data_IF_732513650229
#
_entry.id   IF_732513650229
#
_cell.length_a   1.000
_cell.length_b   1.000
_cell.length_c   1.000
_cell.angle_alpha   90.00
_cell.angle_beta   90.00
_cell.angle_gamma   90.00
#
_symmetry.space_group_name_H-M   'P 1'
#
loop_
_entity.id
_entity.type
_entity.pdbx_description
1 polymer ?
#
# COMPACT_ATOMS: atom_id res chain seq x y z
N UNK A 1 -15.42 -29.38 28.08
CA UNK A 1 -15.90 -28.30 28.35
C UNK A 1 -16.87 -27.64 27.69
N UNK A 2 -17.57 -28.16 26.51
CA UNK A 2 -18.30 -27.45 25.92
C UNK A 2 -19.97 -27.13 25.81
N UNK A 3 -19.93 -25.65 25.76
CA UNK A 3 -21.56 -25.07 25.88
C UNK A 3 -22.02 -24.57 24.80
N UNK A 4 -22.87 -25.23 24.03
CA UNK A 4 -23.82 -24.45 23.22
C UNK A 4 -22.99 -24.45 21.57
N UNK A 5 -21.58 -25.39 21.78
CA UNK A 5 -21.53 -25.17 20.06
C UNK A 5 -22.01 -26.36 18.94
N UNK A 6 -22.35 -25.63 18.18
CA UNK A 6 -22.92 -26.69 16.82
C UNK A 6 -22.03 -27.24 15.88
N UNK A 7 -22.04 -28.15 15.45
CA UNK A 7 -21.35 -28.91 14.79
C UNK A 7 -22.28 -29.66 13.86
N UNK A 8 -22.68 -29.21 12.36
CA UNK A 8 -23.24 -30.01 11.45
C UNK A 8 -22.55 -30.09 10.08
N UNK A 9 -21.43 -29.68 10.31
CA UNK A 9 -20.45 -30.17 8.52
C UNK A 9 -19.94 -31.27 8.63
N UNK A 10 -19.70 -32.22 7.52
CA UNK A 10 -19.32 -33.60 7.49
C UNK A 10 -17.62 -33.89 7.97
N UNK A 11 -17.40 -34.80 9.18
CA UNK A 11 -15.93 -34.91 9.29
C UNK A 11 -15.88 -33.58 10.12
N UNK A 12 -16.28 -32.57 10.74
CA UNK A 12 -15.78 -31.25 11.42
C UNK A 12 -15.84 -31.49 12.91
N UNK A 13 -14.36 -30.90 13.56
CA UNK A 13 -14.87 -30.91 14.58
C UNK A 13 -14.48 -29.73 15.72
N UNK A 14 -14.83 -29.84 16.73
CA UNK A 14 -14.40 -28.28 17.89
C UNK A 14 -14.31 -29.04 19.00
N UNK A 15 -13.09 -28.97 19.69
CA UNK A 15 -12.10 -28.82 20.61
C UNK A 15 -13.00 -28.72 21.46
N UNK A 16 -13.78 -27.79 21.95
CA UNK A 16 -13.91 -27.15 23.28
C UNK A 16 -14.82 -25.66 22.84
N UNK A 17 -15.25 -24.96 24.19
CA UNK A 17 -15.21 -23.33 24.01
C UNK A 17 -17.21 -23.38 24.31
N UNK A 18 -17.34 -22.05 24.00
CA UNK A 18 -18.69 -21.49 23.71
C UNK A 18 -19.01 -20.73 22.65
N UNK A 19 -20.45 -21.54 21.91
CA UNK A 19 -21.04 -20.55 21.12
C UNK A 19 -19.89 -21.06 19.70
N UNK A 20 -19.58 -21.85 19.58
CA UNK A 20 -18.54 -22.06 18.47
C UNK A 20 -19.23 -22.65 17.41
N UNK A 21 -19.43 -22.28 15.89
CA UNK A 21 -20.74 -23.08 15.04
C UNK A 21 -19.48 -23.37 13.66
N UNK A 22 -20.10 -24.65 13.73
CA UNK A 22 -19.09 -25.92 12.37
C UNK A 22 -19.64 -25.89 11.77
N UNK A 23 -20.01 -25.55 10.67
CA UNK A 23 -20.73 -26.03 8.93
C UNK A 23 -20.18 -26.61 8.20
N UNK A 24 -19.09 -26.20 7.82
CA UNK A 24 -18.17 -26.62 6.68
C UNK A 24 -18.07 -28.08 6.54
N UNK A 25 -17.94 -28.91 6.10
CA UNK A 25 -17.16 -30.39 6.19
C UNK A 25 -15.86 -29.82 6.15
N UNK A 26 -14.94 -30.87 7.04
CA UNK A 26 -13.66 -31.24 6.93
C UNK A 26 -13.10 -29.86 7.95
N UNK A 27 -14.17 -29.15 8.84
CA UNK A 27 -13.65 -27.55 9.77
C UNK A 27 -12.99 -28.12 10.82
N UNK A 28 -12.64 -27.23 11.45
CA UNK A 28 -12.22 -27.29 12.81
C UNK A 28 -12.06 -26.13 13.38
N UNK A 29 -12.74 -26.02 14.43
CA UNK A 29 -12.95 -25.02 15.53
C UNK A 29 -11.66 -25.76 16.90
N UNK A 30 -10.38 -25.22 17.13
CA UNK A 30 -9.69 -25.60 18.44
C UNK A 30 -10.11 -25.21 19.75
N UNK A 31 -11.22 -24.09 19.98
CA UNK A 31 -11.47 -23.16 20.63
C UNK A 31 -11.99 -22.28 21.20
N UNK A 32 -12.43 -21.42 22.27
CA UNK A 32 -12.42 -19.70 22.20
C UNK A 32 -14.56 -19.31 22.35
N UNK A 33 -14.30 -18.83 21.99
CA UNK A 33 -16.10 -18.15 22.09
C UNK A 33 -16.74 -17.50 20.89
N UNK A 34 -17.71 -17.84 20.51
CA UNK A 34 -18.74 -17.61 19.46
C UNK A 34 -17.79 -16.82 17.76
N UNK A 35 -17.14 -18.43 17.44
CA UNK A 35 -16.41 -18.58 16.37
C UNK A 35 -17.67 -19.49 15.35
N UNK A 36 -16.96 -19.12 13.83
CA UNK A 36 -18.31 -19.47 13.20
C UNK A 36 -17.58 -19.73 11.70
N UNK A 37 -17.37 -21.06 10.84
CA UNK A 37 -16.81 -21.71 10.38
C UNK A 37 -17.84 -22.31 9.20
N UNK A 38 -18.04 -21.89 7.97
CA UNK A 38 -18.75 -22.09 7.12
C UNK A 38 -18.01 -22.35 6.26
N UNK A 39 -16.69 -22.45 5.77
CA UNK A 39 -15.67 -22.92 4.76
C UNK A 39 -15.59 -24.25 5.11
N UNK A 40 -15.57 -24.81 3.88
CA UNK A 40 -15.20 -26.58 3.72
C UNK A 40 -13.61 -26.54 4.16
N UNK A 41 -12.87 -27.40 4.67
CA UNK A 41 -11.74 -27.61 5.05
C UNK A 41 -10.91 -26.20 5.25
N UNK A 42 -11.66 -25.63 6.36
CA UNK A 42 -11.65 -24.28 6.79
C UNK A 42 -10.82 -24.43 8.39
N UNK A 43 -10.72 -23.38 9.12
CA UNK A 43 -10.11 -23.81 10.22
C UNK A 43 -9.97 -22.72 11.04
N UNK A 44 -10.47 -22.21 12.47
CA UNK A 44 -9.81 -21.43 13.33
C UNK A 44 -9.19 -22.27 14.58
N UNK A 45 -7.75 -21.95 14.84
CA UNK A 45 -7.58 -21.94 16.15
C UNK A 45 -8.19 -21.94 17.50
N UNK A 46 -8.29 -20.56 17.70
CA UNK A 46 -8.91 -19.95 18.91
C UNK A 46 -9.09 -18.74 18.70
N UNK A 47 -10.24 -17.85 19.35
CA UNK A 47 -10.04 -16.23 19.28
C UNK A 47 -11.96 -15.95 19.84
N UNK A 48 -12.32 -15.25 19.64
CA UNK A 48 -13.90 -14.69 19.83
C UNK A 48 -13.88 -13.89 18.80
N UNK A 49 -15.71 -14.02 18.44
CA UNK A 49 -16.16 -13.75 16.97
C UNK A 49 -15.12 -13.52 15.88
N UNK A 50 -14.60 -14.65 15.80
CA UNK A 50 -14.17 -14.77 14.08
C UNK A 50 -14.71 -15.54 12.87
N UNK A 51 -15.00 -15.24 11.88
CA UNK A 51 -15.33 -16.00 10.94
C UNK A 51 -14.67 -16.69 9.96
N UNK A 52 -15.03 -17.62 9.43
CA UNK A 52 -14.35 -18.52 8.23
C UNK A 52 -15.18 -18.73 7.27
N UNK A 53 -15.88 -18.07 6.26
CA UNK A 53 -17.04 -18.63 5.52
C UNK A 53 -16.41 -19.09 4.10
N UNK A 54 -14.83 -18.65 3.78
CA UNK A 54 -14.18 -18.89 2.53
C UNK A 54 -13.83 -20.37 3.03
N UNK A 55 -13.59 -21.34 1.66
CA UNK A 55 -13.10 -22.70 1.44
C UNK A 55 -11.46 -22.59 1.90
N UNK A 56 -11.06 -23.67 2.39
CA UNK A 56 -9.71 -23.62 2.61
C UNK A 56 -8.99 -22.51 3.35
N UNK A 57 -9.83 -22.29 4.09
CA UNK A 57 -9.09 -20.63 4.65
C UNK A 57 -8.61 -20.91 5.93
N UNK A 58 -7.61 -20.30 6.61
CA UNK A 58 -7.43 -20.31 7.55
C UNK A 58 -7.33 -18.94 8.55
N UNK A 59 -8.14 -19.09 10.12
CA UNK A 59 -7.47 -18.13 11.02
C UNK A 59 -6.96 -18.93 12.23
N UNK A 60 -5.83 -18.02 13.05
CA UNK A 60 -5.21 -18.41 13.61
C UNK A 60 -5.97 -18.07 15.56
N UNK A 61 -5.83 -16.80 15.29
CA UNK A 61 -6.44 -16.14 16.76
C UNK A 61 -6.79 -15.25 16.78
N UNK A 62 -7.33 -14.18 17.29
CA UNK A 62 -8.00 -13.06 17.98
C UNK A 62 -9.45 -12.78 18.20
N UNK A 63 -9.77 -11.55 17.70
CA UNK A 63 -11.13 -10.91 17.68
C UNK A 63 -11.51 -10.30 16.63
N UNK A 64 -12.95 -10.91 16.32
CA UNK A 64 -13.62 -10.11 15.26
C UNK A 64 -12.99 -9.90 14.09
N UNK A 65 -12.29 -10.77 13.47
CA UNK A 65 -11.72 -11.41 12.41
C UNK A 65 -12.48 -12.13 11.54
N UNK A 66 -11.82 -12.15 9.88
CA UNK A 66 -13.40 -12.55 9.06
C UNK A 66 -12.31 -12.74 7.69
N UNK A 67 -12.39 -14.42 7.14
CA UNK A 67 -11.59 -14.86 6.25
C UNK A 67 -12.40 -15.52 4.97
N UNK A 68 -12.73 -14.69 4.49
CA UNK A 68 -13.84 -14.77 3.98
C UNK A 68 -13.98 -15.71 2.62
N UNK A 69 -13.09 -15.02 1.45
CA UNK A 69 -12.84 -16.24 0.54
C UNK A 69 -11.79 -17.18 0.13
N UNK A 70 -12.18 -17.83 -0.74
CA UNK A 70 -11.05 -19.30 -0.76
C UNK A 70 -9.70 -19.12 -0.60
N UNK A 71 -9.37 -19.89 -0.20
CA UNK A 71 -7.28 -20.02 0.36
C UNK A 71 -7.35 -18.94 1.21
N UNK A 72 -8.36 -18.34 2.06
CA UNK A 72 -7.95 -16.98 2.59
C UNK A 72 -6.87 -16.89 3.93
N UNK A 73 -5.52 -16.38 4.26
CA UNK A 73 -5.00 -16.62 5.58
C UNK A 73 -5.26 -15.64 6.23
N UNK A 74 -5.47 -15.85 7.25
CA UNK A 74 -5.49 -14.67 9.18
C UNK A 74 -4.74 -15.09 9.89
N UNK A 75 -3.40 -14.93 10.38
CA UNK A 75 -2.74 -14.88 11.39
C UNK A 75 -3.24 -15.11 12.51
N UNK A 76 -3.45 -13.45 12.57
CA UNK A 76 -4.03 -13.51 14.22
C UNK A 76 -4.22 -11.64 13.82
N UNK A 77 -5.12 -11.15 15.31
CA UNK A 77 -4.99 -10.04 15.63
C UNK A 77 -6.70 -9.08 15.32
N UNK A 78 -7.19 -7.76 15.55
CA UNK A 78 -8.31 -7.46 15.69
C UNK A 78 -9.15 -6.69 14.29
N UNK A 79 -10.25 -7.22 14.05
CA UNK A 79 -10.99 -6.64 13.09
C UNK A 79 -10.52 -6.44 11.61
N UNK A 80 -9.28 -8.02 11.42
CA UNK A 80 -8.68 -7.97 10.09
C UNK A 80 -10.03 -8.74 9.06
N UNK A 81 -9.80 -8.03 7.90
CA UNK A 81 -10.69 -9.09 6.82
C UNK A 81 -9.61 -9.33 5.61
N UNK A 82 -9.71 -10.36 5.20
CA UNK A 82 -9.35 -11.35 4.42
C UNK A 82 -10.61 -11.57 3.18
N UNK A 83 -10.60 -10.99 2.47
CA UNK A 83 -11.87 -11.14 1.23
C UNK A 83 -11.25 -11.10 -0.62
N UNK A 84 -10.31 -11.27 -0.77
CA UNK A 84 -9.78 -11.70 -1.92
C UNK A 84 -9.52 -13.24 -2.03
N UNK A 85 -9.22 -13.50 -3.07
CA UNK A 85 -8.94 -15.17 -3.71
C UNK A 85 -7.59 -14.98 -3.13
N UNK A 86 -7.32 -16.06 -2.56
CA UNK A 86 -5.25 -15.98 -1.96
C UNK A 86 -5.19 -15.20 -1.16
N UNK A 87 -5.92 -13.80 -0.58
CA UNK A 87 -5.85 -13.27 -0.06
C UNK A 87 -4.90 -13.20 2.01
N UNK A 88 -3.85 -12.56 1.70
CA UNK A 88 -2.89 -12.81 3.13
C UNK A 88 -3.17 -11.39 3.86
N UNK A 89 -3.15 -12.07 5.64
CA UNK A 89 -3.24 -11.18 6.79
C UNK A 89 -2.52 -11.61 7.45
N UNK A 90 -1.10 -11.49 8.19
CA UNK A 90 -0.43 -11.77 8.61
C UNK A 90 -0.96 -11.49 10.34
N UNK A 91 -1.28 -10.14 10.79
CA UNK A 91 -1.42 -9.79 11.69
C UNK A 91 -2.01 -7.92 12.32
N UNK A 92 -2.33 -7.89 13.33
CA UNK A 92 -2.10 -6.49 13.30
C UNK A 92 -4.19 -6.41 13.45
N UNK A 93 -4.43 -5.02 13.20
CA UNK A 93 -5.63 -4.45 13.91
C UNK A 93 -6.33 -3.91 12.52
N UNK A 94 -8.06 -4.25 12.19
CA UNK A 94 -8.18 -3.19 10.99
C UNK A 94 -7.56 -3.38 9.58
N UNK A 95 -6.86 -4.29 9.14
CA UNK A 95 -6.16 -4.43 8.17
C UNK A 95 -7.22 -4.88 7.35
N UNK A 96 -7.52 -4.79 5.85
CA UNK A 96 -8.61 -5.50 4.88
C UNK A 96 -7.40 -6.08 3.70
N UNK A 97 -7.68 -6.74 3.30
CA UNK A 97 -7.21 -7.32 1.86
C UNK A 97 -8.96 -7.66 1.19
N UNK A 98 -8.95 -7.23 -0.13
CA UNK A 98 -10.38 -7.17 -1.16
C UNK A 98 -9.68 -7.81 -2.26
N UNK A 99 -8.90 -8.37 -2.76
CA UNK A 99 -8.49 -8.58 -4.13
C UNK A 99 -7.37 -9.66 -4.37
N UNK A 100 -7.69 -10.80 -5.27
CA UNK A 100 -6.97 -11.81 -5.00
C UNK A 100 -5.22 -11.34 -5.52
N UNK A 101 -4.87 -12.39 -4.44
CA UNK A 101 -3.44 -12.31 -4.19
C UNK A 101 -2.62 -11.08 -3.48
N UNK A 102 -3.73 -10.36 -2.89
CA UNK A 102 -3.11 -9.31 -2.03
C UNK A 102 -2.76 -9.45 -0.96
N UNK A 103 -1.76 -9.05 -0.23
CA UNK A 103 -0.99 -9.20 1.13
C UNK A 103 -1.27 -7.62 2.39
N UNK A 104 -1.11 -8.19 3.38
CA UNK A 104 -1.14 -6.99 4.40
C UNK A 104 -0.33 -7.72 5.45
N UNK A 105 0.93 -7.69 5.57
CA UNK A 105 1.56 -8.37 6.75
C UNK A 105 0.86 -8.23 7.73
N UNK A 106 1.03 -6.78 8.44
CA UNK A 106 -0.03 -6.56 9.39
C UNK A 106 0.15 -5.03 9.58
N UNK A 107 0.50 -4.72 11.39
CA UNK A 107 0.09 -2.99 11.23
C UNK A 107 -1.59 -2.62 11.64
N UNK A 108 -1.67 -1.40 11.63
CA UNK A 108 -3.12 -0.78 11.57
C UNK A 108 -3.98 -0.48 11.08
N UNK A 109 -4.84 -0.45 10.33
CA UNK A 109 -5.54 0.46 9.13
C UNK A 109 -5.23 0.10 7.78
N UNK A 110 -4.37 -0.69 7.64
CA UNK A 110 -3.82 -0.76 6.19
C UNK A 110 -4.98 -1.92 5.23
N UNK A 111 -4.84 -1.36 4.11
CA UNK A 111 -5.59 -1.78 2.95
C UNK A 111 -5.12 -2.40 1.79
N UNK A 112 -4.95 -3.60 1.30
CA UNK A 112 -4.94 -4.05 -0.22
C UNK A 112 -5.87 -4.34 -1.11
N UNK A 113 -6.00 -3.07 -2.21
CA UNK A 113 -7.28 -3.58 -2.77
C UNK A 113 -7.16 -4.08 -4.31
N UNK A 114 -5.86 -3.83 -4.74
CA UNK A 114 -5.36 -4.21 -6.06
C UNK A 114 -4.82 -5.41 -5.89
N UNK A 115 -4.75 -6.24 -7.68
CA UNK A 115 -4.85 -7.28 -7.82
C UNK A 115 -3.07 -7.67 -7.43
N UNK A 116 -2.69 -8.79 -7.14
CA UNK A 116 -1.51 -8.86 -6.53
C UNK A 116 -0.56 -7.44 -5.48
N UNK A 117 -1.49 -6.58 -5.28
CA UNK A 117 -0.89 -5.40 -4.38
C UNK A 117 -0.14 -5.70 -2.92
N UNK A 118 0.59 -5.29 -2.53
CA UNK A 118 1.40 -5.72 -1.17
C UNK A 118 1.13 -4.38 -0.21
N UNK A 119 1.10 -4.60 1.31
CA UNK A 119 1.83 -3.49 2.21
C UNK A 119 2.28 -4.57 3.20
N UNK A 120 3.90 -3.85 3.21
CA UNK A 120 4.35 -4.63 4.53
C UNK A 120 4.12 -4.49 5.67
N UNK A 121 3.69 -3.67 6.04
CA UNK A 121 3.11 -3.05 7.83
C UNK A 121 3.20 -1.32 8.19
N UNK A 122 2.62 -0.39 8.88
CA UNK A 122 2.07 0.62 9.59
C UNK A 122 0.97 0.67 9.39
N UNK A 123 0.85 2.06 9.43
CA UNK A 123 -0.81 3.03 9.30
C UNK A 123 -1.33 3.37 8.37
N UNK A 124 -2.49 3.04 8.25
CA UNK A 124 -3.07 3.56 7.32
C UNK A 124 -2.77 3.92 5.55
N UNK A 125 -1.79 2.47 5.19
CA UNK A 125 -1.12 2.41 4.11
C UNK A 125 -2.25 1.91 2.61
N UNK A 126 -2.46 2.06 1.71
CA UNK A 126 -3.74 2.12 0.93
C UNK A 126 -3.07 1.60 -0.71
N UNK A 127 -2.66 0.42 -1.12
CA UNK A 127 -2.00 -0.27 -1.66
C UNK A 127 -3.31 -0.72 -2.88
N UNK A 128 -3.91 -0.01 -3.86
CA UNK A 128 -4.95 -0.09 -4.46
C UNK A 128 -4.95 -0.32 -6.07
N UNK A 129 -4.01 -0.40 -6.51
CA UNK A 129 -3.34 -0.38 -8.15
C UNK A 129 -3.39 -2.03 -8.18
N UNK A 130 -3.43 -2.35 -9.19
CA UNK A 130 -2.52 -3.71 -9.60
C UNK A 130 -1.16 -4.09 -9.34
N UNK A 131 -1.03 -5.12 -8.83
CA UNK A 131 0.86 -5.09 -8.65
C UNK A 131 1.32 -3.45 -7.63
N UNK A 132 0.83 -2.92 -7.08
CA UNK A 132 1.72 -2.08 -6.18
C UNK A 132 2.08 -2.50 -5.15
N UNK A 133 2.60 -1.32 -4.44
CA UNK A 133 3.65 -2.09 -3.80
C UNK A 133 3.83 -0.98 -2.62
N UNK A 134 3.60 -0.96 -1.37
CA UNK A 134 4.26 -0.22 0.06
C UNK A 134 5.00 -1.19 1.17
N UNK A 135 5.96 -0.40 1.41
CA UNK A 135 7.23 -1.65 1.77
C UNK A 135 6.50 -0.81 3.66
N UNK A 136 5.75 0.17 3.84
CA UNK A 136 5.15 0.52 5.24
C UNK A 136 5.20 1.62 5.40
N UNK A 137 5.17 2.46 6.50
CA UNK A 137 5.02 3.53 6.50
C UNK A 137 3.16 3.98 7.43
N UNK A 138 3.20 5.32 7.54
CA UNK A 138 2.06 6.04 7.74
C UNK A 138 1.41 6.75 6.77
N UNK A 139 0.31 6.56 6.35
CA UNK A 139 -0.91 7.21 5.21
C UNK A 139 -0.36 7.63 3.91
N UNK A 140 0.80 6.20 3.68
CA UNK A 140 0.81 5.91 2.20
C UNK A 140 0.09 5.36 1.00
N UNK A 141 -0.09 5.71 0.07
CA UNK A 141 -1.23 5.84 -1.09
C UNK A 141 -0.22 4.84 -2.27
N UNK A 142 -0.62 3.68 -2.83
CA UNK A 142 0.06 3.32 -4.23
C UNK A 142 -1.48 2.52 -5.10
N UNK A 143 -1.96 3.98 -5.98
CA UNK A 143 -3.25 3.31 -6.32
C UNK A 143 -3.36 3.48 -8.18
N UNK A 144 -1.90 3.73 -8.80
CA UNK A 144 -1.77 3.03 -10.38
C UNK A 144 -0.99 1.60 -10.19
N UNK A 145 -1.21 1.17 -11.63
CA UNK A 145 -0.74 0.32 -11.86
C UNK A 145 1.00 -0.53 -11.27
N UNK A 146 1.75 -1.24 -11.10
CA UNK A 146 2.98 -1.14 -11.04
C UNK A 146 3.68 -0.26 -9.97
N UNK A 147 2.77 0.93 -9.36
CA UNK A 147 3.01 1.70 -8.60
C UNK A 147 3.88 1.40 -7.19
N UNK A 148 4.73 2.68 -6.84
CA UNK A 148 5.67 1.69 -5.55
C UNK A 148 5.79 2.93 -4.47
N UNK A 149 5.48 2.86 -3.53
CA UNK A 149 6.22 3.26 -2.51
C UNK A 149 6.98 2.35 -1.57
N UNK A 150 7.85 2.99 -1.35
CA UNK A 150 9.02 2.27 -0.52
C UNK A 150 9.01 1.94 1.15
N UNK A 151 8.51 3.11 1.69
CA UNK A 151 8.39 3.51 3.14
C UNK A 151 8.17 5.40 3.25
N UNK A 152 7.44 5.24 4.51
CA UNK A 152 7.12 6.81 4.57
C UNK A 152 6.17 6.87 5.43
N UNK A 153 5.80 8.56 5.22
CA UNK A 153 4.78 9.27 5.63
C UNK A 153 4.10 9.92 4.55
N UNK A 154 2.56 9.95 4.22
CA UNK A 154 1.48 10.76 3.44
C UNK A 154 2.99 11.12 1.23
N UNK A 155 3.07 9.57 1.23
CA UNK A 155 3.58 9.24 -0.09
C UNK A 155 2.93 8.44 -1.18
N UNK A 156 2.30 9.36 -2.12
CA UNK A 156 1.25 8.44 -3.26
C UNK A 156 2.12 8.69 -4.52
N UNK A 157 2.12 7.31 -4.35
CA UNK A 157 2.77 7.02 -6.45
C UNK A 157 1.44 6.70 -7.03
N UNK A 158 0.65 7.71 -7.56
CA UNK A 158 -0.75 7.51 -8.01
C UNK A 158 -0.39 7.23 -10.13
N UNK A 159 0.50 7.53 -10.06
CA UNK A 159 1.10 7.47 -11.83
C UNK A 159 1.31 5.65 -12.13
N UNK A 160 1.30 5.63 -13.31
CA UNK A 160 1.46 3.95 -13.95
C UNK A 160 2.95 3.95 -13.83
N UNK A 161 3.29 2.84 -12.97
CA UNK A 161 4.62 2.92 -12.91
C UNK A 161 5.14 3.82 -12.10
N UNK A 162 4.63 4.80 -11.57
CA UNK A 162 5.42 5.67 -10.65
C UNK A 162 6.25 5.38 -9.25
N UNK A 163 7.41 5.61 -9.08
CA UNK A 163 7.90 5.39 -7.95
C UNK A 163 8.08 6.42 -7.08
N UNK A 164 7.87 6.36 -5.80
CA UNK A 164 8.17 7.02 -4.07
C UNK A 164 8.79 6.25 -3.66
N UNK A 165 10.77 6.59 -3.31
CA UNK A 165 10.95 5.37 -2.37
C UNK A 165 11.03 6.12 -1.26
N UNK A 166 10.86 7.10 -0.59
CA UNK A 166 9.67 7.27 0.77
C UNK A 166 10.33 8.87 1.20
N UNK A 167 10.04 8.87 2.35
CA UNK A 167 10.53 10.21 3.01
C UNK A 167 9.20 10.88 3.37
N UNK A 168 8.75 12.32 2.96
CA UNK A 168 6.99 12.66 3.87
C UNK A 168 6.64 13.84 3.07
N UNK A 169 5.25 13.44 2.45
CA UNK A 169 4.35 14.10 1.50
C UNK A 169 5.03 14.20 0.21
N UNK A 170 5.49 12.99 -0.35
CA UNK A 170 6.06 13.07 -1.61
C UNK A 170 5.09 12.20 -2.63
N UNK A 171 5.08 13.22 -4.41
CA UNK A 171 4.01 12.36 -4.68
C UNK A 171 4.82 12.48 -6.66
N UNK A 172 4.17 11.47 -6.65
CA UNK A 172 4.79 10.64 -8.08
C UNK A 172 3.51 10.70 -8.74
N UNK A 173 3.40 11.44 -9.94
CA UNK A 173 1.73 11.15 -10.43
C UNK A 173 1.71 10.79 -11.96
N UNK A 174 2.72 11.40 -12.14
CA UNK A 174 2.81 10.88 -13.67
C UNK A 174 3.21 9.60 -14.14
N UNK A 175 2.65 8.91 -15.52
CA UNK A 175 3.32 8.08 -15.63
C UNK A 175 4.43 7.86 -15.91
N UNK A 176 5.16 6.35 -15.41
CA UNK A 176 7.05 6.34 -14.94
C UNK A 176 7.21 7.98 -14.23
N UNK A 177 6.98 8.34 -13.71
CA UNK A 177 7.52 9.30 -12.99
C UNK A 177 8.03 8.96 -11.72
N UNK A 178 9.22 9.61 -10.99
CA UNK A 178 9.70 9.21 -10.06
C UNK A 178 10.16 10.33 -8.92
N UNK A 179 9.76 9.90 -7.76
CA UNK A 179 10.27 10.70 -6.33
C UNK A 179 11.53 9.77 -5.68
N UNK A 180 12.76 9.77 -5.65
CA UNK A 180 13.75 9.32 -4.66
C UNK A 180 13.46 9.36 -3.21
N UNK A 181 13.10 10.47 -2.58
CA UNK A 181 12.97 10.69 -1.01
C UNK A 181 12.66 12.29 -1.53
N UNK A 182 12.57 12.74 -0.12
CA UNK A 182 12.72 13.82 0.25
C UNK A 182 11.57 14.46 1.11
N UNK A 183 11.15 15.66 0.95
CA UNK A 183 10.09 16.24 1.47
C UNK A 183 8.96 17.23 0.58
N UNK A 184 7.78 16.64 0.32
CA UNK A 184 7.26 17.84 -0.21
C UNK A 184 7.51 18.16 -2.19
N UNK A 185 8.19 16.69 -2.51
CA UNK A 185 8.38 16.80 -3.55
C UNK A 185 7.11 16.11 -4.77
N UNK A 186 7.29 16.62 -5.81
CA UNK A 186 6.16 16.18 -6.90
C UNK A 186 6.99 16.18 -7.99
N UNK A 187 6.80 14.92 -8.63
CA UNK A 187 6.86 14.54 -10.21
C UNK A 187 5.79 14.41 -10.87
N UNK A 188 4.52 15.72 -11.38
CA UNK A 188 4.09 15.34 -12.29
C UNK A 188 3.36 14.94 -13.07
N UNK A 189 4.25 14.83 -14.30
CA UNK A 189 3.89 14.43 -16.20
C UNK A 189 4.96 13.21 -15.95
N UNK A 190 4.45 12.43 -16.94
CA UNK A 190 4.68 11.28 -17.75
C UNK A 190 6.29 11.77 -17.52
N UNK A 191 7.11 10.28 -17.30
CA UNK A 191 8.71 10.01 -16.91
C UNK A 191 9.30 11.56 -16.44
N UNK A 192 8.70 12.24 -15.25
CA UNK A 192 9.23 13.57 -15.02
C UNK A 192 9.87 12.90 -13.57
N UNK A 193 10.82 13.64 -13.51
CA UNK A 193 11.87 13.09 -12.38
C UNK A 193 12.11 14.13 -10.84
N UNK A 194 11.90 13.72 -10.04
CA UNK A 194 12.52 14.65 -8.50
C UNK A 194 14.14 13.60 -8.17
N UNK A 195 15.07 13.70 -8.35
CA UNK A 195 16.16 13.51 -7.09
C UNK A 195 15.70 13.19 -5.11
N UNK A 196 15.22 14.22 -5.09
CA UNK A 196 14.80 14.36 -3.17
C UNK A 196 14.88 15.72 -3.33
N UNK A 197 15.57 16.20 -1.81
CA UNK A 197 15.06 17.36 -1.29
C UNK A 197 13.88 18.20 -1.04
N UNK A 198 14.04 19.32 -0.82
CA UNK A 198 12.39 19.71 -0.04
C UNK A 198 11.87 20.53 -1.01
N UNK A 199 10.52 20.36 -1.24
CA UNK A 199 9.87 21.35 -2.37
C UNK A 199 9.81 21.40 -3.83
N UNK A 200 10.56 20.59 -4.25
CA UNK A 200 10.95 20.57 -5.32
C UNK A 200 9.86 19.77 -6.43
N UNK A 201 9.93 20.39 -8.25
CA UNK A 201 8.73 20.33 -8.28
C UNK A 201 9.26 19.81 -10.23
N UNK A 202 8.65 18.80 -10.38
CA UNK A 202 8.87 19.02 -12.28
C UNK A 202 7.58 18.47 -12.97
N UNK A 203 7.00 19.51 -13.63
CA UNK A 203 5.57 19.25 -13.92
C UNK A 203 5.34 19.26 -15.75
N UNK A 204 6.98 19.39 -15.95
CA UNK A 204 6.56 19.13 -17.72
C UNK A 204 7.10 17.73 -17.70
N UNK A 205 6.83 17.05 -19.04
CA UNK A 205 7.05 15.77 -19.66
C UNK A 205 8.66 15.42 -20.08
N UNK A 206 9.03 14.79 -19.26
CA UNK A 206 10.90 14.32 -19.37
C UNK A 206 11.49 15.44 -18.42
N UNK A 207 10.53 16.22 -17.96
CA UNK A 207 11.15 17.13 -16.83
C UNK A 207 11.88 16.62 -15.86
N UNK A 208 13.20 17.13 -15.08
CA UNK A 208 13.79 16.42 -14.21
C UNK A 208 14.28 17.88 -13.22
N UNK A 209 14.19 17.59 -12.11
CA UNK A 209 14.68 18.51 -10.66
C UNK A 209 15.57 17.24 -10.14
N UNK A 210 17.08 17.39 -9.91
CA UNK A 210 18.03 16.69 -9.14
C UNK A 210 17.90 16.42 -7.89
N UNK A 211 18.05 17.86 -7.29
CA UNK A 211 17.62 18.01 -5.73
C UNK A 211 17.73 19.23 -5.36
N UNK A 212 17.58 20.07 -4.13
CA UNK A 212 17.47 20.89 -3.44
C UNK A 212 16.05 21.61 -2.77
N UNK A 213 16.05 22.61 -2.66
CA UNK A 213 15.14 23.46 -1.75
C UNK A 213 14.20 24.07 -3.18
N UNK A 214 12.98 23.78 -2.96
CA UNK A 214 11.70 24.53 -3.72
C UNK A 214 12.07 24.87 -5.40
N UNK A 215 13.09 24.14 -5.99
CA UNK A 215 13.19 24.47 -7.42
C UNK A 215 12.26 23.58 -8.51
N UNK A 216 11.77 24.19 -9.65
CA UNK A 216 10.73 24.03 -10.25
C UNK A 216 11.54 23.68 -11.68
N UNK A 217 10.60 22.52 -12.67
CA UNK A 217 11.09 22.31 -14.21
C UNK A 217 9.49 22.08 -14.53
N UNK A 218 9.30 23.40 -14.87
CA UNK A 218 8.11 23.62 -15.53
C UNK A 218 7.22 23.09 -17.12
N UNK A 219 8.39 23.39 -17.87
CA UNK A 219 8.25 22.88 -18.91
C UNK A 219 8.62 21.31 -19.85
N UNK A 220 8.11 20.78 -21.14
CA UNK A 220 8.73 19.65 -21.39
C UNK A 220 10.30 19.89 -21.71
N UNK A 221 11.25 18.65 -21.24
CA UNK A 221 12.49 18.33 -21.19
C UNK A 221 13.11 19.60 -20.34
N UNK A 222 12.37 20.37 -19.58
CA UNK A 222 13.09 21.40 -18.55
C UNK A 222 13.89 20.46 -17.40
N UNK A 223 15.39 20.90 -16.79
CA UNK A 223 16.01 20.57 -16.26
C UNK A 223 16.68 22.06 -15.16
N UNK A 224 16.71 21.02 -13.73
CA UNK A 224 16.73 21.71 -12.96
C UNK A 224 17.76 20.68 -12.23
N UNK A 225 19.43 21.43 -12.05
CA UNK A 225 20.51 20.19 -11.10
C UNK A 225 20.44 20.38 -10.25
N UNK A 226 20.84 21.33 -9.05
CA UNK A 226 20.35 21.51 -7.79
C UNK A 226 20.18 22.70 -7.37
N UNK A 227 20.44 23.13 -6.04
CA UNK A 227 20.06 24.61 -5.62
C UNK A 227 19.26 24.95 -4.30
N UNK A 228 18.79 26.43 -4.98
CA UNK A 228 17.31 26.91 -4.10
C UNK A 228 16.85 27.84 -5.16
N UNK A 229 14.95 27.88 -5.08
CA UNK A 229 14.37 28.53 -5.78
C UNK A 229 14.96 28.64 -7.32
N UNK A 230 15.22 27.46 -7.96
CA UNK A 230 15.41 27.70 -9.04
C UNK A 230 14.75 27.70 -9.92
N UNK A 231 14.05 28.24 -11.19
CA UNK A 231 13.06 27.98 -12.44
C UNK A 231 13.36 27.64 -13.83
N UNK A 232 13.48 26.27 -14.32
CA UNK A 232 13.45 26.15 -15.43
C UNK A 232 11.84 26.04 -16.27
N UNK A 233 11.40 26.99 -17.11
CA UNK A 233 10.29 27.40 -16.95
C UNK A 233 10.19 27.42 -18.84
N UNK A 234 11.14 27.08 -19.77
CA UNK A 234 11.23 27.35 -21.14
C UNK A 234 11.37 25.39 -21.54
N UNK A 235 10.81 25.31 -22.63
CA UNK A 235 11.00 24.13 -23.33
C UNK A 235 12.39 23.91 -23.65
N UNK A 236 12.96 22.61 -23.25
CA UNK A 236 14.42 22.33 -23.11
C UNK A 236 15.47 23.28 -22.31
N UNK A 237 14.70 23.97 -21.34
CA UNK A 237 15.13 25.07 -20.74
C UNK A 237 16.59 24.17 -19.48
N UNK A 238 17.20 25.08 -19.25
CA UNK A 238 18.16 24.49 -18.42
C UNK A 238 18.63 25.53 -17.23
N UNK A 239 18.51 24.84 -16.23
CA UNK A 239 19.43 25.24 -14.56
C UNK A 239 20.61 24.28 -14.00
N UNK A 240 21.68 24.68 -14.00
CA UNK A 240 22.56 24.16 -13.59
C UNK A 240 22.36 23.66 -12.18
N UNK A 241 22.61 25.18 -11.69
CA UNK A 241 22.38 24.77 -9.98
C UNK A 241 22.20 26.66 -9.70
N UNK A 242 22.39 26.64 -8.13
CA UNK A 242 23.04 27.94 -7.68
C UNK A 242 21.28 28.48 -6.77
N UNK A 243 21.08 29.42 -6.72
CA UNK A 243 20.04 30.33 -5.68
C UNK A 243 19.36 30.94 -6.59
N UNK A 244 17.80 31.23 -7.08
CA UNK A 244 17.08 31.98 -7.88
C UNK A 244 17.34 32.52 -9.62
N UNK A 245 17.80 31.35 -9.99
CA UNK A 245 17.70 31.46 -10.99
C UNK A 245 16.90 30.95 -12.12
N UNK A 246 16.37 31.95 -13.38
CA UNK A 246 15.61 31.50 -14.22
C UNK A 246 15.93 31.44 -15.51
N UNK A 247 15.62 30.21 -16.12
CA UNK A 247 15.84 29.79 -17.37
C UNK A 247 14.21 29.97 -18.24
N UNK A 248 13.81 30.87 -19.10
CA UNK A 248 12.48 30.63 -19.34
C UNK A 248 12.46 30.75 -20.76
N UNK A 249 13.01 30.98 -21.56
CA UNK A 249 12.95 30.54 -22.73
C UNK A 249 13.54 28.99 -23.14
N UNK A 250 13.35 28.81 -24.24
CA UNK A 250 13.09 27.63 -25.06
C UNK A 250 14.98 27.61 -25.31
N UNK A 251 15.06 26.48 -25.00
CA UNK A 251 16.60 25.56 -25.07
C UNK A 251 17.32 27.02 -24.32
N UNK A 252 17.29 28.06 -23.81
CA UNK A 252 17.89 28.80 -22.83
C UNK A 252 18.48 27.76 -21.42
N UNK A 253 19.79 28.41 -21.10
CA UNK A 253 20.63 27.79 -20.03
C UNK A 253 20.79 29.11 -18.87
N UNK A 254 20.21 28.76 -17.66
CA UNK A 254 21.10 29.69 -16.63
C UNK A 254 22.49 28.73 -15.91
N UNK A 255 23.64 29.14 -15.63
CA UNK A 255 24.75 28.39 -14.95
C UNK A 255 24.81 28.34 -13.30
N UNK A 256 23.73 29.30 -13.06
CA UNK A 256 24.47 29.78 -11.72
C UNK A 256 25.15 31.12 -11.21
N UNK A 257 24.93 31.26 -9.71
CA UNK A 257 25.06 32.21 -9.17
C UNK A 257 25.44 31.69 -8.21
#
# INVERSE_FOLDING_TARGET
GTWDNTVTGDWSFSAGGRLNDVRGDHSFVGGGEDNDVDGRKSAIVAGYQNRVPGAFSFLGAGRNNTADNEYSFLGAGHSNVADGLYAFVGAGQSNKVSSESAVVVGGYKNSASGVKSFVGAGWYNEAQGEASFIGGGIFNEATAKDSFVGAGRECHATGRQSFVGGGNSNYAIGAQSSVAGGKSNYARRTNSFVGGGNLNLADGARSAVVAGDDNEASEDDAFVGAGADNTASGKQSFVAAGLSNAASGSQSAALGS
#
